data_IF_868514053743
#
_entry.id   IF_868514053743
#
_cell.length_a   1.000
_cell.length_b   1.000
_cell.length_c   1.000
_cell.angle_alpha   90.00
_cell.angle_beta   90.00
_cell.angle_gamma   90.00
#
_symmetry.space_group_name_H-M   'P 1'
#
loop_
_entity.id
_entity.type
_entity.pdbx_description
1 polymer ?
#
# COMPACT_ATOMS: atom_id res chain seq x y z
N UNK A 1 2.25 -3.09 -28.13
CA UNK A 1 2.31 -2.33 -28.25
C UNK A 1 3.24 -0.88 -27.29
N UNK A 2 3.87 -0.22 -28.12
CA UNK A 2 5.22 0.46 -27.79
C UNK A 2 4.60 2.02 -27.17
N UNK A 3 4.19 1.48 -26.14
CA UNK A 3 3.86 2.85 -24.60
C UNK A 3 5.11 3.37 -24.38
N UNK A 4 5.52 4.93 -23.98
CA UNK A 4 6.41 5.34 -23.37
C UNK A 4 6.53 4.71 -21.92
N UNK A 5 7.39 4.18 -21.50
CA UNK A 5 7.42 3.05 -19.93
C UNK A 5 7.54 4.37 -18.71
N UNK A 6 7.37 5.34 -19.15
CA UNK A 6 6.66 6.91 -18.27
C UNK A 6 5.31 6.65 -18.10
N UNK A 7 4.37 6.80 -19.01
CA UNK A 7 3.10 7.01 -19.38
C UNK A 7 2.39 5.60 -19.06
N UNK A 8 2.87 4.15 -19.40
CA UNK A 8 2.22 2.90 -18.65
C UNK A 8 2.63 2.62 -17.40
N UNK A 9 3.46 3.46 -16.53
CA UNK A 9 3.78 2.69 -15.45
C UNK A 9 2.95 3.84 -14.19
N UNK A 10 3.00 5.07 -15.32
CA UNK A 10 1.86 5.91 -14.20
C UNK A 10 0.14 5.57 -14.47
N UNK A 11 -0.32 4.60 -15.64
CA UNK A 11 -1.22 4.03 -15.61
C UNK A 11 -1.72 2.84 -14.68
N UNK A 12 -0.27 2.04 -14.63
CA UNK A 12 -0.78 1.09 -13.91
C UNK A 12 -0.79 1.20 -12.41
N UNK A 13 -0.05 2.12 -12.29
CA UNK A 13 0.04 3.17 -10.49
C UNK A 13 -1.27 3.57 -10.28
N UNK A 14 -2.08 4.22 -11.13
CA UNK A 14 -3.72 4.37 -11.12
C UNK A 14 -4.48 3.40 -11.23
N UNK A 15 -4.49 2.68 -11.50
CA UNK A 15 -5.18 1.06 -11.91
C UNK A 15 -4.78 0.74 -10.63
N UNK A 16 -3.48 0.19 -10.10
CA UNK A 16 -3.73 -0.25 -8.46
C UNK A 16 -3.95 0.97 -7.24
N UNK A 17 -4.16 1.74 -7.35
CA UNK A 17 -4.89 2.73 -6.48
C UNK A 17 -6.01 2.99 -6.57
N UNK A 18 -7.12 2.67 -7.47
CA UNK A 18 -8.11 2.19 -7.63
C UNK A 18 -8.51 1.35 -6.49
N UNK A 19 -7.57 -0.02 -7.06
CA UNK A 19 -7.44 -1.35 -6.61
C UNK A 19 -7.06 -1.49 -4.91
N UNK A 20 -6.59 -0.43 -4.63
CA UNK A 20 -6.41 -0.26 -2.95
C UNK A 20 -7.79 0.16 -2.30
N UNK A 21 -8.17 1.30 -2.77
CA UNK A 21 -9.57 2.22 -2.62
C UNK A 21 -10.43 1.03 -2.62
N UNK A 22 -10.82 -0.07 -3.59
CA UNK A 22 -11.82 -0.92 -3.53
C UNK A 22 -11.19 -2.06 -2.56
N UNK A 23 -10.53 -2.70 -2.32
CA UNK A 23 -10.05 -3.20 -1.34
C UNK A 23 -10.61 -2.86 0.16
N UNK A 24 -9.91 -1.00 0.07
CA UNK A 24 -10.14 -0.27 1.92
C UNK A 24 -11.96 0.10 1.82
N UNK A 25 -12.38 -0.17 0.74
CA UNK A 25 -13.69 0.01 0.97
C UNK A 25 -14.72 -1.40 1.40
N UNK A 26 -14.34 -2.27 0.24
CA UNK A 26 -14.75 -3.81 0.78
C UNK A 26 -14.39 -4.21 2.32
N UNK A 27 -12.82 -3.73 2.82
CA UNK A 27 -12.77 -4.01 4.05
C UNK A 27 -13.57 -3.67 5.19
N UNK A 28 -14.52 -2.76 4.87
CA UNK A 28 -15.24 -2.27 5.66
C UNK A 28 -16.82 -2.72 6.27
N UNK A 29 -16.87 -4.36 5.16
CA UNK A 29 -17.88 -5.06 5.18
C UNK A 29 -17.14 -6.28 5.33
N UNK A 30 -16.13 -6.84 5.07
CA UNK A 30 -15.46 -8.01 5.03
C UNK A 30 -14.26 -8.11 5.18
N UNK A 31 -14.18 -8.48 7.31
CA UNK A 31 -13.21 -7.95 7.37
C UNK A 31 -11.57 -8.59 7.11
N UNK A 32 -11.78 -9.90 6.66
CA UNK A 32 -10.97 -10.52 5.97
C UNK A 32 -9.98 -9.69 4.65
N UNK A 33 -10.91 -9.34 3.96
CA UNK A 33 -10.21 -8.47 2.52
C UNK A 33 -9.16 -7.49 3.04
N UNK A 34 -8.92 -7.05 4.00
CA UNK A 34 -7.99 -6.03 4.61
C UNK A 34 -6.94 -7.20 4.74
N UNK A 35 -6.41 -8.36 4.83
CA UNK A 35 -5.25 -9.16 4.48
C UNK A 35 -4.54 -8.90 3.43
N UNK A 36 -5.19 -8.76 2.32
CA UNK A 36 -5.00 -8.03 0.55
C UNK A 36 -4.49 -7.03 0.39
N UNK A 37 -4.70 -6.10 1.00
CA UNK A 37 -4.29 -4.78 0.94
C UNK A 37 -3.16 -4.35 0.66
N UNK A 38 -2.40 -4.72 1.37
CA UNK A 38 -0.50 -4.57 0.49
C UNK A 38 -0.17 -5.32 -0.05
N UNK A 39 -1.46 -6.68 -1.03
CA UNK A 39 -0.72 -7.34 -2.10
C UNK A 39 -0.68 -6.28 -3.65
N UNK A 40 -1.26 -5.83 -4.17
CA UNK A 40 -1.81 -5.08 -4.92
C UNK A 40 -0.53 -4.00 -4.98
N UNK A 41 0.30 -3.01 -3.68
CA UNK A 41 1.03 -2.39 -3.68
C UNK A 41 2.51 -3.25 -3.64
N UNK A 42 2.90 -3.94 -3.38
CA UNK A 42 3.56 -4.86 -3.57
C UNK A 42 3.79 -5.86 -5.17
N UNK A 43 2.82 -5.95 -5.75
CA UNK A 43 2.85 -6.03 -6.96
C UNK A 43 3.56 -4.79 -7.79
N UNK A 44 2.75 -3.80 -7.55
CA UNK A 44 3.38 -3.09 -7.63
C UNK A 44 5.18 -1.85 -8.45
N UNK A 45 5.22 -2.53 -6.53
CA UNK A 45 6.61 -2.31 -6.44
C UNK A 45 7.92 -3.01 -6.73
N UNK A 46 7.22 -4.50 -7.34
CA UNK A 46 8.39 -5.82 -7.79
C UNK A 46 8.40 -5.17 -9.45
N UNK A 47 6.99 -4.58 -9.87
CA UNK A 47 6.59 -4.28 -11.49
C UNK A 47 7.92 -2.91 -11.55
N UNK A 48 7.31 -1.95 -11.20
CA UNK A 48 7.68 -0.76 -11.41
C UNK A 48 8.84 0.34 -10.74
N UNK A 49 8.87 -0.37 -9.42
CA UNK A 49 9.82 0.51 -8.73
C UNK A 49 8.80 0.89 -7.21
N UNK A 50 9.63 1.11 -6.40
CA UNK A 50 9.34 1.42 -5.15
C UNK A 50 8.39 3.02 -4.91
N UNK A 51 9.57 3.69 -5.78
CA UNK A 51 8.27 5.21 -6.14
C UNK A 51 6.94 5.02 -6.39
N UNK A 52 6.64 4.09 -7.42
CA UNK A 52 5.46 4.47 -7.90
C UNK A 52 4.83 3.61 -6.85
N UNK A 53 4.70 2.44 -6.05
CA UNK A 53 4.10 2.04 -4.97
C UNK A 53 3.63 3.29 -4.04
N UNK A 54 4.94 3.85 -3.40
CA UNK A 54 4.35 4.89 -2.24
C UNK A 54 3.69 6.00 -2.85
N UNK A 55 3.53 6.40 -4.11
CA UNK A 55 2.69 7.12 -4.94
C UNK A 55 1.25 6.41 -4.65
N UNK A 56 1.06 5.46 -5.28
CA UNK A 56 -0.03 4.71 -5.05
C UNK A 56 -0.95 4.84 -3.72
N UNK A 57 -0.31 4.23 -3.01
CA UNK A 57 -0.65 4.09 -1.25
C UNK A 57 -0.51 5.81 -1.39
N UNK A 58 0.13 6.61 -0.67
CA UNK A 58 -0.90 7.96 -0.68
C UNK A 58 -1.82 8.41 -1.37
N UNK A 59 -2.21 8.70 -2.87
CA UNK A 59 -2.66 8.50 -3.46
C UNK A 59 -4.03 7.77 -3.23
N UNK A 60 -4.13 6.76 -2.63
CA UNK A 60 -5.53 5.93 -2.42
C UNK A 60 -5.61 6.16 -1.12
N UNK A 61 -5.28 6.73 0.17
CA UNK A 61 -5.68 7.01 1.51
C UNK A 61 -6.01 8.29 1.28
N UNK A 62 -5.54 9.40 0.58
CA UNK A 62 -6.19 10.57 0.33
C UNK A 62 -7.57 10.29 -0.54
N UNK A 63 -7.82 9.25 -0.78
CA UNK A 63 -9.05 8.85 -1.66
C UNK A 63 -10.21 8.25 -0.85
N UNK A 64 -9.22 7.12 0.05
CA UNK A 64 -10.05 6.57 1.47
C UNK A 64 -10.27 7.57 2.28
N UNK A 65 -9.84 8.75 2.77
CA UNK A 65 -10.17 10.08 3.77
C UNK A 65 -11.00 10.34 3.27
N UNK A 66 -11.31 10.74 2.04
CA UNK A 66 -12.18 11.08 1.07
C UNK A 66 -14.04 10.25 1.04
N UNK A 67 -13.72 9.07 1.06
CA UNK A 67 -14.98 8.12 0.89
C UNK A 67 -15.53 7.52 1.86
N UNK A 68 -14.45 7.04 2.99
CA UNK A 68 -14.81 6.27 4.53
C UNK A 68 -14.51 7.66 5.41
N UNK A 69 -14.08 8.66 5.45
CA UNK A 69 -14.01 9.23 6.35
C UNK A 69 -12.37 9.55 7.05
N UNK A 70 -12.12 10.76 7.38
CA UNK A 70 -11.06 11.34 7.86
C UNK A 70 -10.24 10.48 9.09
N UNK A 71 -11.12 9.77 9.64
CA UNK A 71 -10.67 9.21 11.02
C UNK A 71 -10.03 7.58 10.18
N UNK A 72 -10.88 6.98 9.26
CA UNK A 72 -10.27 6.18 8.63
C UNK A 72 -8.96 6.22 8.01
N UNK A 73 -9.26 7.44 7.29
CA UNK A 73 -8.03 7.33 5.91
C UNK A 73 -6.50 8.05 6.84
N UNK A 74 -6.81 8.07 7.96
CA UNK A 74 -5.50 8.62 9.03
C UNK A 74 -5.14 7.46 9.46
N UNK A 75 -5.97 6.52 9.74
CA UNK A 75 -5.66 4.44 10.43
C UNK A 75 -4.67 4.07 8.80
N UNK A 76 -5.26 4.03 8.19
CA UNK A 76 -4.62 3.82 6.79
C UNK A 76 -3.54 4.47 6.37
N UNK A 77 -3.27 5.56 6.11
CA UNK A 77 -1.98 6.40 6.47
C UNK A 77 -1.06 6.37 7.02
N UNK A 78 -1.08 5.83 8.29
CA UNK A 78 -0.53 5.63 9.56
C UNK A 78 0.01 4.69 9.45
N UNK A 79 -0.76 3.71 9.58
CA UNK A 79 -0.31 1.99 10.11
C UNK A 79 0.26 1.12 8.52
N UNK A 80 -0.77 1.40 7.96
CA UNK A 80 -1.17 0.34 6.39
C UNK A 80 -0.35 1.14 5.42
N UNK A 81 0.35 2.32 5.48
CA UNK A 81 1.08 3.04 4.27
C UNK A 81 2.98 2.34 4.88
N UNK A 82 3.22 2.96 5.87
CA UNK A 82 4.01 1.96 6.31
C UNK A 82 4.54 0.45 6.01
N UNK A 83 3.53 -0.14 6.73
CA UNK A 83 3.86 -1.36 6.70
C UNK A 83 3.68 -2.10 5.20
N UNK A 84 2.54 -1.10 4.17
CA UNK A 84 2.56 -1.95 2.60
C UNK A 84 3.54 -1.29 2.23
N UNK A 85 4.66 -0.24 2.52
CA UNK A 85 5.86 0.10 1.99
C UNK A 85 7.13 -0.69 2.29
N UNK A 86 6.63 -1.23 3.75
CA UNK A 86 8.32 -2.14 4.11
C UNK A 86 8.20 -3.54 3.27
N UNK A 87 6.82 -3.91 3.43
CA UNK A 87 6.76 -5.19 2.87
C UNK A 87 7.65 -4.80 1.38
N UNK A 88 6.78 -3.93 0.60
CA UNK A 88 6.77 -3.23 -0.63
C UNK A 88 8.58 -3.58 -1.24
N UNK A 89 9.66 -2.86 -0.09
CA UNK A 89 10.90 -2.87 -0.58
C UNK A 89 11.65 -4.01 0.16
N UNK A 90 11.35 -5.38 1.16
CA UNK A 90 11.82 -6.17 1.12
C UNK A 90 11.25 -6.97 0.20
N UNK A 91 10.39 -6.96 -0.65
CA UNK A 91 10.39 -7.90 -2.00
C UNK A 91 10.88 -7.04 -3.02
N UNK A 92 10.89 -5.91 -3.53
CA UNK A 92 11.42 -4.94 -4.12
C UNK A 92 13.45 -5.42 -4.03
N UNK A 93 13.89 -5.88 -2.52
CA UNK A 93 14.96 -5.96 -2.83
C UNK A 93 15.93 -7.54 -2.60
N UNK A 94 14.55 -8.56 -3.14
CA UNK A 94 15.07 -9.86 -3.04
C UNK A 94 15.12 -10.47 -2.13
N UNK A 95 15.06 -9.83 -1.17
CA UNK A 95 14.98 -10.82 0.56
C UNK A 95 14.32 -11.93 0.68
N UNK A 96 14.84 -12.81 1.33
CA UNK A 96 13.75 -13.57 2.41
C UNK A 96 12.52 -13.20 2.25
N UNK A 97 11.32 -14.23 2.45
CA UNK A 97 10.33 -14.07 2.96
C UNK A 97 10.19 -13.81 4.24
N UNK A 98 11.04 -14.35 4.99
CA UNK A 98 11.16 -14.17 6.76
C UNK A 98 11.41 -12.81 6.88
N UNK A 99 12.86 -12.26 6.45
CA UNK A 99 12.96 -10.93 6.66
C UNK A 99 11.94 -9.79 5.93
N UNK A 100 11.36 -10.17 4.62
CA UNK A 100 9.98 -9.01 4.27
C UNK A 100 9.08 -9.12 5.40
N UNK A 101 8.80 -10.10 5.89
CA UNK A 101 7.68 -10.07 6.98
C UNK A 101 8.02 -9.75 8.15
N UNK A 102 9.35 -9.94 8.59
CA UNK A 102 10.17 -8.96 9.84
C UNK A 102 10.08 -7.41 9.61
N UNK A 103 10.37 -6.80 8.47
CA UNK A 103 10.52 -5.71 8.03
C UNK A 103 8.87 -4.74 8.14
N UNK A 104 7.79 -5.92 7.62
CA UNK A 104 6.49 -5.73 7.51
C UNK A 104 6.11 -4.97 8.75
N UNK A 105 6.22 -6.25 9.57
CA UNK A 105 5.68 -6.64 11.48
C UNK A 105 6.52 -5.03 12.01
N UNK A 106 7.62 -5.04 12.23
CA UNK A 106 8.31 -4.05 12.23
C UNK A 106 7.77 -2.44 12.13
N UNK A 107 7.98 -2.56 10.67
CA UNK A 107 7.17 -1.34 10.37
C UNK A 107 5.86 -1.17 11.30
N UNK A 108 4.99 -1.98 10.60
CA UNK A 108 3.50 -1.82 11.85
C UNK A 108 3.45 -1.54 13.19
N UNK A 109 4.45 -2.27 14.28
CA UNK A 109 4.63 -2.23 15.54
C UNK A 109 5.15 -0.42 16.05
N UNK A 110 6.10 0.19 15.02
CA UNK A 110 6.55 1.46 15.27
C UNK A 110 5.16 2.39 14.61
N UNK A 111 4.75 2.19 13.98
CA UNK A 111 3.21 2.86 13.46
C UNK A 111 2.89 2.56 14.57
N UNK A 112 2.02 1.51 15.12
CA UNK A 112 1.13 1.38 15.97
C UNK A 112 2.09 2.36 17.34
N UNK A 113 2.81 2.20 17.84
CA UNK A 113 3.53 2.82 18.81
C UNK A 113 3.28 4.35 18.62
N UNK A 114 4.00 5.13 17.24
CA UNK A 114 3.70 6.12 16.71
C UNK A 114 2.15 6.89 16.86
N UNK A 115 0.93 5.80 16.77
CA UNK A 115 -0.48 6.67 16.20
C UNK A 115 -1.24 6.29 17.85
N UNK A 116 -0.43 5.89 19.21
CA UNK A 116 -1.07 6.13 20.43
C UNK A 116 -0.11 6.87 21.17
N UNK A 117 1.05 7.32 20.86
CA UNK A 117 1.61 8.34 21.42
C UNK A 117 1.11 9.75 20.93
#
# INVERSE_FOLDING_TARGET
MNRNPKTSNITEAAMITGMLVIIAYLSSFITIVMFFYPTPAIILGKRKGLKYSALALTASDLIISMLLGLQTGLIFFLLYTPFALALTYGVCSDEDANKTILFGSAAYMISFVAFIL
#
